data_IF_597696418020
#
_entry.id   IF_597696418020
#
_cell.length_a   1.000
_cell.length_b   1.000
_cell.length_c   1.000
_cell.angle_alpha   90.00
_cell.angle_beta   90.00
_cell.angle_gamma   90.00
#
_symmetry.space_group_name_H-M   'P 1'
#
loop_
_entity.id
_entity.type
_entity.pdbx_description
1 polymer ?
#
# COMPACT_ATOMS: atom_id res chain seq x y z
N UNK A 1 -31.42 -16.79 49.68
CA UNK A 1 -30.86 -16.41 48.40
C UNK A 1 -30.85 -17.13 47.51
N UNK A 2 -31.69 -17.29 46.46
CA UNK A 2 -32.19 -18.16 45.47
C UNK A 2 -31.50 -17.58 44.51
N UNK A 3 -30.17 -17.63 44.14
CA UNK A 3 -29.26 -17.14 42.49
C UNK A 3 -29.54 -18.30 41.71
N UNK A 4 -30.40 -18.62 40.83
CA UNK A 4 -30.22 -19.37 39.59
C UNK A 4 -29.72 -18.41 38.30
N UNK A 5 -29.09 -19.64 38.04
CA UNK A 5 -28.68 -19.04 36.53
C UNK A 5 -29.01 -19.75 35.29
N UNK A 6 -29.33 -19.40 33.87
CA UNK A 6 -29.87 -19.98 33.15
C UNK A 6 -28.65 -20.48 31.73
N UNK A 7 -28.45 -21.77 31.34
CA UNK A 7 -27.84 -21.68 30.19
C UNK A 7 -28.79 -21.67 29.31
N UNK A 8 -28.41 -20.46 28.85
CA UNK A 8 -29.21 -19.99 27.16
C UNK A 8 -28.69 -20.73 25.91
N UNK A 9 -29.95 -21.29 24.83
CA UNK A 9 -29.58 -21.38 23.61
C UNK A 9 -29.34 -20.21 22.48
N UNK A 10 -28.01 -20.61 21.78
CA UNK A 10 -27.48 -19.84 20.76
C UNK A 10 -28.35 -18.49 20.32
N UNK A 11 -27.63 -17.35 20.54
CA UNK A 11 -28.17 -15.91 20.05
C UNK A 11 -29.47 -15.45 21.77
N UNK A 12 -29.32 -16.05 22.57
CA UNK A 12 -30.27 -15.51 23.54
C UNK A 12 -29.25 -15.38 24.83
N UNK A 13 -29.88 -14.46 25.48
CA UNK A 13 -29.13 -13.82 26.96
C UNK A 13 -30.07 -13.01 27.54
N UNK A 14 -29.04 -13.01 28.86
CA UNK A 14 -30.30 -12.36 29.85
C UNK A 14 -30.78 -13.27 31.00
N UNK A 15 -31.15 -13.35 32.16
CA UNK A 15 -31.49 -14.24 33.64
C UNK A 15 -32.01 -15.05 33.16
N UNK A 16 -33.42 -15.06 32.36
CA UNK A 16 -34.24 -16.10 31.69
C UNK A 16 -33.91 -16.32 30.39
N UNK A 17 -32.92 -16.18 29.86
CA UNK A 17 -32.82 -16.34 28.38
C UNK A 17 -33.98 -15.59 27.14
N UNK A 18 -34.34 -14.61 27.67
CA UNK A 18 -35.66 -14.18 27.09
C UNK A 18 -35.24 -12.69 26.01
N UNK A 19 -33.84 -12.19 26.42
CA UNK A 19 -33.22 -10.94 25.09
C UNK A 19 -32.87 -11.72 24.33
N UNK A 20 -33.03 -11.16 22.94
CA UNK A 20 -32.51 -11.82 21.98
C UNK A 20 -30.41 -10.76 22.20
N UNK A 21 -29.64 -11.40 21.93
CA UNK A 21 -28.04 -10.76 21.19
C UNK A 21 -28.85 -9.86 20.13
N UNK A 22 -28.15 -8.82 19.91
CA UNK A 22 -27.69 -7.97 19.31
C UNK A 22 -26.76 -8.39 18.11
N UNK A 23 -26.93 -9.05 17.29
CA UNK A 23 -25.70 -9.73 16.57
C UNK A 23 -25.00 -8.77 15.22
N UNK A 24 -25.95 -7.26 15.37
CA UNK A 24 -25.75 -6.03 14.62
C UNK A 24 -24.58 -5.13 14.41
N UNK A 25 -24.70 -5.57 16.58
CA UNK A 25 -23.31 -4.89 16.68
C UNK A 25 -22.15 -4.92 16.60
N UNK A 26 -21.51 -5.88 15.45
CA UNK A 26 -20.44 -6.74 14.75
C UNK A 26 -20.49 -7.04 13.38
N UNK A 27 -21.21 -6.27 12.33
CA UNK A 27 -21.67 -6.54 11.61
C UNK A 27 -20.59 -6.52 10.09
N UNK A 28 -20.98 -7.37 9.27
CA UNK A 28 -19.53 -7.37 8.18
C UNK A 28 -20.48 -7.09 6.43
N UNK A 29 -21.87 -6.32 7.07
CA UNK A 29 -22.42 -5.67 5.72
C UNK A 29 -22.02 -4.53 5.29
N UNK A 30 -21.90 -4.29 3.82
CA UNK A 30 -20.73 -3.23 3.15
C UNK A 30 -22.25 -2.66 2.34
N UNK A 31 -21.18 -1.47 1.60
CA UNK A 31 -21.89 -0.81 1.11
C UNK A 31 -23.10 -0.17 1.04
N UNK A 32 -23.48 0.23 2.18
CA UNK A 32 -24.42 1.10 2.86
C UNK A 32 -25.77 0.02 3.40
N UNK A 33 -25.58 -1.08 3.27
CA UNK A 33 -26.87 -2.18 3.55
C UNK A 33 -26.69 -2.24 5.34
N UNK A 34 -28.11 -2.37 5.66
CA UNK A 34 -29.41 -2.44 6.77
C UNK A 34 -28.57 -3.55 7.09
N UNK A 35 -28.43 -3.75 8.57
CA UNK A 35 -28.37 -4.81 9.29
C UNK A 35 -29.58 -5.61 10.15
N UNK A 36 -29.73 -6.50 9.63
CA UNK A 36 -31.52 -7.06 10.44
C UNK A 36 -30.79 -8.06 11.54
N UNK A 37 -31.46 -7.95 12.91
CA UNK A 37 -31.04 -8.74 13.71
C UNK A 37 -31.66 -10.08 13.56
N UNK A 38 -31.27 -11.03 13.98
CA UNK A 38 -31.99 -12.63 14.17
C UNK A 38 -31.84 -12.90 15.68
N UNK A 39 -32.02 -14.07 15.26
CA UNK A 39 -32.03 -15.05 16.65
C UNK A 39 -31.18 -15.72 15.89
N UNK A 40 -29.59 -15.60 17.15
CA UNK A 40 -28.20 -16.50 16.22
C UNK A 40 -27.62 -15.96 14.95
N UNK A 41 -27.42 -14.67 14.66
CA UNK A 41 -27.12 -14.25 13.66
C UNK A 41 -27.77 -13.13 13.40
N UNK A 42 -27.06 -12.17 11.89
CA UNK A 42 -28.00 -11.37 11.47
C UNK A 42 -28.05 -11.43 9.78
N UNK A 43 -28.87 -10.33 9.27
CA UNK A 43 -28.65 -10.62 7.42
C UNK A 43 -28.41 -9.10 7.16
N UNK A 44 -27.80 -8.92 5.96
CA UNK A 44 -27.50 -7.45 5.63
C UNK A 44 -28.26 -7.34 4.30
N UNK A 45 -29.43 -6.51 4.48
CA UNK A 45 -30.12 -5.90 3.48
C UNK A 45 -29.67 -4.96 2.68
N UNK A 46 -29.27 -5.69 1.30
CA UNK A 46 -28.98 -5.10 0.45
C UNK A 46 -29.28 -4.01 -0.22
N UNK A 47 -28.72 -3.04 -1.30
CA UNK A 47 -29.56 -1.69 -1.15
C UNK A 47 -29.14 -1.99 -2.79
N UNK A 48 -30.56 -1.29 -3.83
CA UNK A 48 -30.74 -1.83 -4.96
C UNK A 48 -29.85 -1.95 -5.64
N UNK A 49 -29.51 -2.77 -6.32
CA UNK A 49 -28.27 -3.57 -7.44
C UNK A 49 -27.22 -4.04 -6.41
N UNK A 50 -26.88 -4.18 -4.96
CA UNK A 50 -26.05 -5.11 -4.74
C UNK A 50 -26.50 -6.19 -4.01
N UNK A 51 -25.70 -7.33 -4.02
CA UNK A 51 -26.21 -9.00 -3.67
C UNK A 51 -25.07 -9.26 -3.11
N UNK A 52 -24.77 -10.65 -2.73
CA UNK A 52 -24.02 -11.20 -1.85
C UNK A 52 -24.36 -11.02 -0.39
N UNK A 53 -24.10 -11.79 0.50
CA UNK A 53 -24.57 -12.45 1.98
C UNK A 53 -24.59 -10.69 2.56
N UNK A 54 -23.11 -10.21 2.52
CA UNK A 54 -22.51 -9.05 3.05
C UNK A 54 -23.36 -8.07 2.15
N UNK A 55 -23.45 -8.09 0.96
CA UNK A 55 -23.93 -6.91 0.12
C UNK A 55 -22.41 -6.34 -0.30
N UNK A 56 -21.38 -7.46 -0.48
CA UNK A 56 -20.44 -7.19 -0.89
C UNK A 56 -19.76 -7.15 -2.48
N UNK A 57 -21.18 -7.80 -3.35
CA UNK A 57 -21.07 -7.46 -4.61
C UNK A 57 -21.77 -6.53 -5.09
N UNK A 58 -21.34 -5.44 -5.77
CA UNK A 58 -21.93 -4.11 -6.49
C UNK A 58 -22.84 -5.08 -7.94
N UNK A 59 -23.70 -3.61 -8.05
CA UNK A 59 -24.36 -4.11 -9.66
C UNK A 59 -23.75 -4.10 -10.48
N UNK A 60 -23.86 -5.33 -11.24
CA UNK A 60 -23.62 -5.18 -12.57
C UNK A 60 -24.34 -4.47 -13.49
N UNK A 61 -23.57 -3.34 -13.87
CA UNK A 61 -23.70 -1.93 -14.32
C UNK A 61 -24.34 -1.96 -16.01
N UNK A 62 -24.19 -3.15 -16.67
CA UNK A 62 -24.38 -3.60 -17.99
C UNK A 62 -25.96 -3.54 -18.35
N UNK A 63 -26.58 -3.70 -17.53
CA UNK A 63 -28.10 -3.87 -17.31
C UNK A 63 -28.62 -2.62 -16.94
N UNK A 64 -28.38 -1.39 -16.93
CA UNK A 64 -28.85 -0.29 -15.91
C UNK A 64 -28.72 0.86 -16.95
N UNK A 65 -27.74 0.92 -17.62
CA UNK A 65 -27.55 1.82 -18.93
C UNK A 65 -27.59 1.45 -20.31
N UNK A 66 -28.34 1.43 -20.95
CA UNK A 66 -28.40 1.47 -22.02
C UNK A 66 -28.61 2.26 -23.50
N UNK A 67 -27.21 2.95 -23.77
CA UNK A 67 -26.52 3.37 -24.72
C UNK A 67 -25.81 4.88 -24.47
N UNK A 68 -24.28 4.69 -24.41
CA UNK A 68 -23.42 5.14 -25.01
C UNK A 68 -23.07 6.04 -22.94
N UNK A 69 -22.68 4.74 -22.13
CA UNK A 69 -21.94 4.90 -21.01
C UNK A 69 -20.18 5.66 -21.47
N UNK A 70 -20.33 6.45 -21.01
CA UNK A 70 -18.37 7.31 -21.72
C UNK A 70 -17.80 6.16 -20.76
N UNK A 71 -18.21 4.83 -19.68
CA UNK A 71 -17.33 4.54 -19.07
C UNK A 71 -17.13 2.56 -20.08
N UNK A 72 -17.66 2.74 -21.39
CA UNK A 72 -18.18 1.41 -22.17
C UNK A 72 -16.58 1.06 -22.46
N UNK A 73 -15.29 2.23 -22.58
CA UNK A 73 -13.82 2.07 -23.50
C UNK A 73 -13.19 2.81 -22.33
N UNK A 74 -13.50 3.40 -21.21
CA UNK A 74 -12.77 3.80 -20.65
C UNK A 74 -12.06 3.47 -19.26
N UNK A 75 -11.42 2.89 -19.16
CA UNK A 75 -10.30 2.25 -18.11
C UNK A 75 -10.04 2.83 -16.45
N UNK A 76 -10.79 3.18 -15.84
CA UNK A 76 -10.69 3.34 -14.24
C UNK A 76 -10.32 1.75 -13.86
N UNK A 77 -8.54 1.74 -13.36
CA UNK A 77 -8.19 0.86 -13.45
C UNK A 77 -8.23 -0.25 -11.67
N UNK A 78 -8.43 1.15 -10.86
CA UNK A 78 -8.58 1.15 -9.64
C UNK A 78 -10.01 1.74 -8.86
N UNK A 79 -10.71 2.27 -9.74
CA UNK A 79 -11.94 3.19 -9.33
C UNK A 79 -13.24 3.19 -9.87
N UNK A 80 -13.94 4.30 -9.96
CA UNK A 80 -15.13 4.04 -10.23
C UNK A 80 -15.35 4.71 -11.34
N UNK A 81 -15.70 4.53 -12.79
CA UNK A 81 -16.22 5.48 -13.77
C UNK A 81 -17.28 6.96 -14.18
N UNK A 82 -17.57 7.55 -14.18
CA UNK A 82 -18.91 8.50 -13.68
C UNK A 82 -18.54 9.68 -14.68
N UNK A 83 -19.61 10.59 -15.26
CA UNK A 83 -19.99 11.42 -15.69
C UNK A 83 -20.51 12.41 -15.46
N UNK A 84 -19.74 13.80 -14.64
CA UNK A 84 -19.89 14.20 -13.66
C UNK A 84 -21.60 15.55 -14.70
N UNK A 85 -22.48 15.98 -13.73
CA UNK A 85 -23.36 16.47 -14.29
C UNK A 85 -23.01 17.69 -15.03
N UNK A 86 -23.34 18.01 -16.53
CA UNK A 86 -22.29 19.45 -17.69
C UNK A 86 -21.18 19.11 -17.68
N UNK A 87 -20.53 18.03 -17.79
CA UNK A 87 -19.25 17.32 -17.94
C UNK A 87 -19.39 16.52 -19.74
N UNK A 88 -18.80 16.83 -21.11
CA UNK A 88 -18.58 16.07 -22.12
C UNK A 88 -17.57 14.89 -21.64
N UNK A 89 -17.06 14.82 -20.95
CA UNK A 89 -15.50 13.75 -20.10
C UNK A 89 -16.39 12.94 -19.23
N UNK A 90 -15.62 11.88 -19.22
CA UNK A 90 -15.53 10.85 -17.72
C UNK A 90 -15.01 11.33 -17.13
N UNK A 91 -15.16 10.83 -15.91
CA UNK A 91 -13.84 10.63 -14.85
C UNK A 91 -13.97 9.84 -13.78
N UNK A 92 -13.26 9.29 -13.58
CA UNK A 92 -12.48 8.21 -12.37
C UNK A 92 -12.87 8.63 -10.86
N UNK A 93 -13.30 8.24 -10.09
CA UNK A 93 -13.52 7.89 -8.62
C UNK A 93 -12.41 7.41 -8.29
N UNK A 94 -11.10 7.64 -7.51
CA UNK A 94 -9.97 6.28 -7.32
C UNK A 94 -10.21 5.50 -5.66
N UNK A 95 -10.29 4.69 -5.85
CA UNK A 95 -10.14 3.75 -4.80
C UNK A 95 -8.85 4.57 -3.76
N UNK A 96 -9.13 4.48 -2.44
CA UNK A 96 -8.42 4.66 -1.37
C UNK A 96 -6.99 4.10 -1.93
N UNK A 97 -5.66 5.30 -1.55
CA UNK A 97 -4.46 4.95 -1.85
C UNK A 97 -4.22 4.97 -3.66
N UNK A 98 -5.28 5.17 -4.66
CA UNK A 98 -4.92 5.24 -6.02
C UNK A 98 -5.08 6.78 -6.38
N UNK A 99 -4.83 7.35 -7.87
CA UNK A 99 -5.05 8.73 -8.10
C UNK A 99 -4.32 8.55 -9.62
N UNK A 100 -4.60 9.51 -10.25
CA UNK A 100 -4.32 10.16 -11.79
C UNK A 100 -5.68 10.23 -12.55
N UNK A 101 -5.96 10.32 -13.67
CA UNK A 101 -6.92 10.27 -13.94
C UNK A 101 -8.13 9.10 -15.01
N UNK A 102 -7.08 7.88 -14.69
CA UNK A 102 -7.49 6.50 -14.42
C UNK A 102 -7.24 5.67 -13.15
N UNK A 103 -6.63 6.14 -12.51
CA UNK A 103 -6.79 5.76 -11.25
C UNK A 103 -5.57 4.21 -11.21
N UNK A 104 -4.42 4.82 -12.13
CA UNK A 104 -3.65 3.72 -12.48
C UNK A 104 -2.10 4.45 -11.41
N UNK A 105 -1.91 5.44 -10.79
CA UNK A 105 -1.27 5.70 -10.26
C UNK A 105 -1.43 5.57 -9.05
N UNK A 106 -0.82 5.03 -8.06
CA UNK A 106 -0.60 4.86 -6.53
C UNK A 106 -0.24 5.90 -5.87
N UNK A 107 -1.33 6.27 -4.52
CA UNK A 107 -1.16 7.28 -4.02
C UNK A 107 -0.97 7.37 -2.37
N UNK A 108 -1.50 6.35 -2.15
CA UNK A 108 -1.00 5.77 -0.52
C UNK A 108 -1.27 4.01 -0.48
N UNK A 109 -0.28 3.48 0.13
CA UNK A 109 -0.58 2.23 0.26
C UNK A 109 -0.03 1.98 1.80
N UNK A 110 -0.66 0.80 2.54
CA UNK A 110 -0.82 0.02 3.92
C UNK A 110 0.04 -1.47 3.38
N UNK A 111 1.40 -1.48 4.34
CA UNK A 111 2.21 -2.60 4.00
C UNK A 111 1.88 -3.60 5.18
N UNK A 112 1.52 -4.88 5.62
CA UNK A 112 1.51 -6.34 6.43
C UNK A 112 2.28 -7.14 6.00
N UNK A 113 2.75 -7.43 7.39
CA UNK A 113 3.33 -8.96 7.22
C UNK A 113 4.09 -9.15 5.83
N UNK A 114 4.85 -8.96 5.40
CA UNK A 114 5.60 -9.32 3.91
C UNK A 114 4.52 -8.91 2.73
N UNK A 115 4.43 -8.24 3.08
CA UNK A 115 3.14 -7.49 1.91
C UNK A 115 4.47 -6.50 1.08
N UNK A 116 4.65 -6.30 -0.34
CA UNK A 116 5.64 -5.67 -1.20
C UNK A 116 4.21 -5.45 -2.23
N UNK A 117 4.84 -4.25 -2.84
CA UNK A 117 4.75 -3.82 -4.30
C UNK A 117 5.85 -3.98 -5.32
N UNK A 118 5.73 -4.62 -6.25
CA UNK A 118 6.28 -5.16 -7.14
C UNK A 118 6.63 -3.71 -8.41
N UNK A 119 7.42 -2.85 -8.84
CA UNK A 119 7.17 -2.47 -10.07
C UNK A 119 7.80 -3.15 -11.09
N UNK A 120 7.44 -3.62 -11.70
CA UNK A 120 8.07 -4.20 -13.15
C UNK A 120 8.65 -2.84 -13.99
N UNK A 121 9.85 -2.47 -14.14
CA UNK A 121 10.85 -1.35 -14.21
C UNK A 121 11.33 -1.70 -16.07
N UNK A 122 10.60 -1.46 -16.83
CA UNK A 122 11.19 -1.14 -18.28
C UNK A 122 12.39 0.08 -17.88
N UNK A 123 13.10 0.12 -17.04
CA UNK A 123 13.73 0.95 -16.44
C UNK A 123 15.48 0.73 -17.01
N UNK A 124 15.48 1.19 -18.82
CA UNK A 124 16.49 1.62 -19.33
C UNK A 124 17.91 2.75 -18.69
N UNK A 125 17.90 2.23 -17.65
CA UNK A 125 18.65 3.32 -16.55
C UNK A 125 19.93 3.64 -17.32
N UNK A 126 20.69 2.44 -17.86
CA UNK A 126 21.84 2.50 -18.53
C UNK A 126 22.30 3.93 -18.94
N UNK A 127 21.32 4.51 -19.78
CA UNK A 127 20.86 6.00 -20.06
C UNK A 127 20.86 7.11 -19.35
N UNK A 128 19.98 6.78 -17.85
CA UNK A 128 19.55 8.12 -16.89
C UNK A 128 20.56 8.54 -15.87
N UNK A 129 21.63 9.88 -16.00
CA UNK A 129 22.53 10.13 -15.14
C UNK A 129 22.03 10.11 -13.92
N UNK A 130 20.78 10.29 -13.39
CA UNK A 130 19.98 10.61 -12.04
C UNK A 130 18.50 9.33 -11.87
N UNK A 131 18.86 9.37 -10.51
CA UNK A 131 17.11 8.63 -9.57
C UNK A 131 16.60 9.50 -8.74
N UNK A 132 15.82 10.08 -9.01
CA UNK A 132 14.64 10.79 -7.51
C UNK A 132 13.74 9.75 -7.22
N UNK A 133 13.55 9.66 -5.88
CA UNK A 133 12.35 8.59 -5.29
C UNK A 133 12.29 9.80 -4.17
N UNK A 134 10.58 10.14 -3.88
CA UNK A 134 10.23 11.10 -3.14
C UNK A 134 8.96 9.83 -2.50
N UNK A 135 9.01 10.28 -1.50
CA UNK A 135 7.95 9.31 -0.67
C UNK A 135 7.49 10.39 0.51
N UNK A 136 6.75 9.83 1.39
CA UNK A 136 5.53 10.38 2.51
C UNK A 136 5.33 8.86 2.99
N UNK A 137 6.22 8.39 4.53
CA UNK A 137 5.30 7.28 5.35
C UNK A 137 5.16 8.00 6.40
N UNK A 138 4.46 6.62 6.99
CA UNK A 138 4.37 7.15 8.78
C UNK A 138 4.75 5.36 8.98
N UNK A 139 5.19 5.11 10.37
CA UNK A 139 5.65 4.05 10.90
C UNK A 139 5.89 3.89 12.59
N UNK A 140 5.76 2.85 12.79
CA UNK A 140 5.95 3.15 14.42
C UNK A 140 7.37 1.23 14.49
N UNK A 141 7.42 0.85 13.23
CA UNK A 141 8.43 -0.32 12.70
C UNK A 141 9.93 0.02 13.16
N UNK A 142 10.51 -0.64 14.22
CA UNK A 142 12.05 -0.02 14.17
C UNK A 142 13.14 -0.83 12.94
N UNK A 143 12.65 -1.75 12.00
CA UNK A 143 13.07 -2.20 10.60
C UNK A 143 11.82 -2.76 9.97
N UNK A 144 12.42 -2.95 8.83
CA UNK A 144 11.74 -3.09 7.67
C UNK A 144 12.16 -2.27 6.54
N UNK A 145 11.83 -3.15 5.58
CA UNK A 145 12.78 -2.41 3.97
C UNK A 145 11.75 -1.64 3.37
N UNK A 146 12.28 -0.36 3.48
CA UNK A 146 11.04 0.78 2.65
C UNK A 146 11.07 0.59 1.53
N UNK A 147 12.49 0.35 1.06
CA UNK A 147 12.16 0.46 -0.71
C UNK A 147 14.13 -1.21 -0.85
N UNK A 148 14.02 -1.48 -2.13
CA UNK A 148 14.91 -2.48 -2.66
C UNK A 148 14.81 -1.99 -4.24
N UNK A 149 16.31 -2.06 -4.62
CA UNK A 149 16.63 -2.00 -6.09
C UNK A 149 17.66 -3.17 -6.09
N UNK A 150 17.66 -4.21 -6.71
CA UNK A 150 18.66 -4.76 -6.88
C UNK A 150 18.64 -4.94 -8.36
N UNK A 151 20.36 -4.88 -8.47
CA UNK A 151 21.01 -4.99 -10.36
C UNK A 151 21.91 -6.47 -10.19
N UNK A 152 22.22 -6.73 -11.51
CA UNK A 152 23.48 -7.77 -11.71
C UNK A 152 24.61 -7.42 -11.38
N UNK A 153 25.68 -8.31 -10.94
CA UNK A 153 26.87 -7.91 -9.83
C UNK A 153 27.24 -7.47 -8.91
N UNK A 154 26.16 -7.38 -8.22
CA UNK A 154 25.52 -6.73 -6.93
C UNK A 154 25.09 -5.54 -6.40
N UNK A 155 25.16 -4.65 -8.15
CA UNK A 155 24.52 -3.51 -7.98
C UNK A 155 23.35 -3.61 -7.08
N UNK A 156 23.76 -2.33 -6.46
CA UNK A 156 22.09 -2.62 -5.49
C UNK A 156 21.78 -0.41 -5.27
N UNK A 157 20.48 -0.60 -4.86
CA UNK A 157 20.23 1.12 -3.95
C UNK A 157 19.06 0.26 -3.01
N UNK A 158 19.07 0.63 -1.81
CA UNK A 158 18.03 -0.32 -0.73
C UNK A 158 17.85 0.90 0.22
N UNK A 159 16.68 0.88 0.54
CA UNK A 159 16.98 2.20 1.91
C UNK A 159 15.81 0.88 2.89
N UNK A 160 16.09 0.58 4.44
CA UNK A 160 15.18 0.33 4.99
C UNK A 160 15.47 0.70 6.21
N UNK A 161 14.16 0.61 7.27
CA UNK A 161 14.40 0.62 8.74
C UNK A 161 14.88 0.27 9.17
N UNK A 162 16.36 0.94 10.25
CA UNK A 162 17.06 -0.27 10.92
C UNK A 162 17.70 1.29 12.59
N UNK A 163 16.77 -0.01 13.53
CA UNK A 163 16.39 0.69 14.81
C UNK A 163 15.76 2.45 14.77
N UNK A 164 14.71 1.89 13.83
CA UNK A 164 13.61 3.28 13.94
C UNK A 164 14.39 4.68 12.78
N UNK A 165 15.50 4.71 12.37
CA UNK A 165 16.09 5.63 11.14
C UNK A 165 16.24 5.12 10.02
N UNK A 166 16.18 5.19 8.91
CA UNK A 166 16.27 5.05 7.80
C UNK A 166 17.99 4.66 7.48
N UNK A 167 18.46 3.35 6.95
CA UNK A 167 19.74 2.73 6.67
C UNK A 167 19.51 2.86 4.94
N UNK A 168 20.20 3.52 4.36
CA UNK A 168 20.58 3.36 2.63
C UNK A 168 21.74 2.03 2.59
N UNK A 169 21.76 1.78 1.92
CA UNK A 169 22.48 0.55 1.28
C UNK A 169 23.11 0.88 -0.16
N UNK A 170 24.29 1.32 -0.59
CA UNK A 170 25.21 1.74 -2.42
C UNK A 170 25.52 0.77 -2.56
N UNK A 171 25.22 -0.06 -3.91
CA UNK A 171 26.47 -0.35 -4.73
C UNK A 171 26.30 -0.65 -5.91
N UNK A 172 27.12 0.74 -6.38
CA UNK A 172 27.44 0.71 -8.05
C UNK A 172 28.28 -0.01 -8.98
N UNK A 173 28.91 -0.86 -8.25
CA UNK A 173 29.71 -1.71 -8.80
C UNK A 173 30.47 -1.87 -8.11
N UNK A 174 31.26 -0.84 -7.35
CA UNK A 174 32.18 -0.88 -6.29
C UNK A 174 32.52 -1.57 -4.98
N UNK A 175 33.69 -2.05 -4.90
CA UNK A 175 33.43 -2.61 -3.35
C UNK A 175 34.55 -1.65 -2.81
N UNK A 176 34.37 -1.12 -1.10
CA UNK A 176 33.07 -1.89 -0.30
C UNK A 176 31.84 -0.74 -0.66
N UNK A 177 30.52 -1.66 -0.52
CA UNK A 177 29.38 -1.24 -0.61
C UNK A 177 29.34 -0.07 0.64
N UNK A 178 28.66 1.28 0.15
CA UNK A 178 28.48 2.40 0.92
C UNK A 178 27.38 2.59 1.89
N UNK A 179 27.24 2.70 2.91
CA UNK A 179 26.22 2.42 3.97
C UNK A 179 26.25 4.00 4.62
N UNK A 180 24.48 4.38 5.10
CA UNK A 180 24.18 5.67 5.41
C UNK A 180 23.41 5.31 6.27
N UNK A 181 23.10 6.22 7.47
CA UNK A 181 21.74 6.28 8.29
C UNK A 181 21.22 7.81 8.33
N UNK A 182 19.99 8.31 8.41
CA UNK A 182 19.55 9.38 8.44
C UNK A 182 19.80 9.18 10.31
N UNK A 183 20.17 11.05 10.48
CA UNK A 183 20.03 12.01 11.66
C UNK A 183 18.55 12.03 12.40
N UNK A 184 17.83 11.65 11.63
CA UNK A 184 16.49 11.68 12.25
C UNK A 184 15.69 9.88 12.71
N UNK A 185 14.91 10.08 13.12
CA UNK A 185 14.41 8.70 14.08
C UNK A 185 12.56 9.10 13.57
N UNK A 186 12.11 8.08 12.70
CA UNK A 186 11.64 7.86 11.67
C UNK A 186 10.37 7.13 11.87
N UNK A 187 10.49 6.64 13.14
CA UNK A 187 9.53 5.42 13.59
C UNK A 187 8.56 5.74 15.09
N UNK A 188 8.55 7.15 14.85
CA UNK A 188 7.67 8.11 15.75
C UNK A 188 6.21 7.76 15.94
N UNK A 189 5.40 7.09 14.68
CA UNK A 189 4.21 7.18 14.30
C UNK A 189 3.62 8.62 13.75
N UNK A 190 4.87 9.61 13.15
CA UNK A 190 4.12 10.63 12.70
C UNK A 190 4.61 10.24 10.92
N UNK A 191 3.79 10.88 10.01
CA UNK A 191 4.24 11.10 8.47
C UNK A 191 5.74 11.88 8.37
N UNK A 192 6.87 11.73 8.29
CA UNK A 192 8.08 11.76 7.36
C UNK A 192 7.96 11.92 6.28
N UNK A 193 8.28 12.77 5.24
CA UNK A 193 8.76 13.21 3.97
C UNK A 193 10.56 12.95 3.46
N UNK A 194 10.90 11.82 2.60
CA UNK A 194 12.10 11.56 2.09
C UNK A 194 12.44 11.87 0.80
N UNK A 195 13.01 12.42 0.47
CA UNK A 195 13.92 13.10 -0.76
C UNK A 195 15.25 12.65 -1.03
N UNK A 196 14.75 11.02 -1.90
CA UNK A 196 16.32 10.65 -2.15
C UNK A 196 16.80 10.72 -3.64
N UNK A 197 17.98 10.98 -4.20
CA UNK A 197 18.67 11.65 -5.17
C UNK A 197 19.85 10.58 -5.60
N UNK A 198 20.45 10.09 -6.79
CA UNK A 198 20.72 9.30 -6.78
C UNK A 198 21.55 10.05 -8.26
N UNK A 199 22.68 10.68 -8.36
CA UNK A 199 23.40 11.22 -9.48
C UNK A 199 24.58 10.70 -9.61
N UNK A 200 25.29 9.36 -11.14
CA UNK A 200 26.10 8.93 -10.78
C UNK A 200 26.24 7.88 -9.57
N UNK A 201 26.87 7.97 -9.27
CA UNK A 201 27.48 7.30 -7.93
C UNK A 201 27.29 8.10 -6.55
N UNK A 202 26.75 9.30 -6.57
CA UNK A 202 26.75 9.93 -5.26
C UNK A 202 24.96 10.23 -5.20
N UNK A 203 24.64 9.72 -3.58
CA UNK A 203 23.35 9.79 -3.23
C UNK A 203 23.70 10.54 -2.05
N UNK A 204 22.26 11.11 -2.20
CA UNK A 204 21.73 11.91 -1.04
C UNK A 204 20.48 11.72 -0.61
N UNK A 205 20.03 11.79 0.64
CA UNK A 205 18.98 11.79 0.93
C UNK A 205 18.65 13.14 2.23
N UNK A 206 17.86 13.29 2.20
CA UNK A 206 17.19 14.38 2.86
C UNK A 206 15.60 13.88 3.38
N UNK A 207 15.98 13.73 5.06
CA UNK A 207 14.24 13.58 6.08
C UNK A 207 13.67 14.66 6.17
N UNK A 208 12.09 14.94 5.90
CA UNK A 208 11.70 16.13 6.61
C UNK A 208 12.16 17.42 6.09
N UNK A 209 12.55 18.40 6.59
CA UNK A 209 13.04 19.81 6.29
C UNK A 209 14.52 19.68 6.96
N UNK A 210 15.19 18.03 7.41
CA UNK A 210 16.49 18.14 8.28
C UNK A 210 17.39 18.56 7.56
N UNK A 211 18.70 17.86 7.49
CA UNK A 211 20.36 18.35 7.21
C UNK A 211 20.14 16.90 5.80
N UNK A 212 21.13 17.20 4.69
CA UNK A 212 21.50 16.55 3.94
C UNK A 212 21.96 15.79 3.87
N UNK A 213 21.88 14.24 4.07
CA UNK A 213 23.36 13.45 4.06
C UNK A 213 23.53 13.04 2.61
N UNK A 214 24.70 12.85 2.71
CA UNK A 214 25.45 12.54 1.06
C UNK A 214 26.25 11.32 1.24
N UNK A 215 26.25 10.07 0.44
CA UNK A 215 27.04 9.24 0.21
C UNK A 215 27.83 8.80 -1.10
N UNK A 216 28.81 8.69 -1.51
CA UNK A 216 29.70 8.28 -2.62
C UNK A 216 29.54 6.74 -2.11
N UNK A 217 29.63 5.94 -3.73
CA UNK A 217 30.21 4.62 -3.75
C UNK A 217 31.81 4.32 -4.58
N UNK A 218 32.08 4.76 -3.55
CA UNK A 218 33.89 5.23 -4.07
C UNK A 218 34.85 3.71 -5.09
N UNK A 219 35.09 4.29 -6.11
CA UNK A 219 35.47 3.42 -7.21
C UNK A 219 35.34 4.01 -8.44
N UNK A 220 35.66 2.81 -9.91
CA UNK A 220 35.72 2.96 -11.17
C UNK A 220 33.91 3.51 -11.80
N UNK A 221 33.61 2.80 -11.38
CA UNK A 221 32.20 2.21 -12.41
C UNK A 221 31.48 3.88 -11.17
N UNK A 222 30.77 4.64 -12.36
CA UNK A 222 30.05 5.75 -11.93
C UNK A 222 28.74 5.34 -12.08
N UNK A 223 27.93 4.38 -12.29
CA UNK A 223 26.57 3.82 -12.37
C UNK A 223 25.85 2.90 -11.64
N UNK A 224 24.59 3.06 -11.25
CA UNK A 224 23.76 1.63 -10.78
C UNK A 224 23.55 0.88 -11.78
N UNK A 225 23.51 -0.25 -12.28
CA UNK A 225 23.20 -1.08 -13.42
C UNK A 225 22.23 -1.60 -12.67
N UNK A 226 20.51 -1.87 -12.98
CA UNK A 226 19.29 -2.25 -12.53
C UNK A 226 18.42 -2.79 -14.04
N UNK A 227 19.15 -2.69 -15.23
CA UNK A 227 17.83 -3.09 -16.19
C UNK A 227 17.59 -4.11 -15.87
N UNK A 228 16.18 -3.68 -16.61
CA UNK A 228 15.14 -4.87 -16.56
C UNK A 228 14.79 -5.56 -14.85
N UNK A 229 15.39 -4.91 -14.10
CA UNK A 229 15.19 -5.62 -12.52
C UNK A 229 13.88 -4.50 -11.42
N UNK A 230 13.35 -5.10 -11.28
CA UNK A 230 11.91 -4.76 -10.61
C UNK A 230 12.43 -3.87 -9.38
N UNK A 231 11.61 -2.90 -8.95
CA UNK A 231 11.25 -2.21 -7.88
C UNK A 231 10.52 -2.46 -6.74
N UNK A 232 11.27 -3.23 -5.43
CA UNK A 232 10.37 -3.41 -4.14
C UNK A 232 10.34 -2.17 -3.92
N UNK A 233 8.75 -2.30 -2.91
CA UNK A 233 8.43 -1.59 -2.12
C UNK A 233 7.72 -1.66 -1.07
N UNK A 234 8.30 -1.72 0.46
CA UNK A 234 7.63 -1.78 1.64
C UNK A 234 8.12 -3.45 2.54
N UNK A 235 8.78 -4.19 0.96
CA UNK A 235 9.01 -5.40 1.35
C UNK A 235 9.85 -6.18 -0.16
N UNK A 236 10.23 -7.36 0.40
CA UNK A 236 10.59 -7.80 -1.03
C UNK A 236 9.96 -9.72 -0.72
N UNK A 237 10.02 -10.45 -2.25
CA UNK A 237 9.95 -11.71 -1.95
C UNK A 237 11.38 -12.43 -1.36
N UNK A 238 11.07 -13.49 -0.60
CA UNK A 238 12.19 -14.00 0.35
C UNK A 238 13.75 -14.57 -0.46
N UNK A 239 13.30 -14.68 -1.95
CA UNK A 239 14.09 -15.67 -2.99
C UNK A 239 14.85 -14.44 -2.95
N UNK A 240 14.55 -13.44 -3.20
CA UNK A 240 15.92 -12.44 -3.33
C UNK A 240 16.37 -12.16 -2.31
N UNK A 241 15.95 -11.54 -1.19
CA UNK A 241 16.54 -11.48 0.16
C UNK A 241 16.95 -12.59 0.62
N UNK A 242 17.57 -13.87 0.10
CA UNK A 242 18.37 -14.48 0.42
C UNK A 242 20.06 -13.93 -0.22
N UNK A 243 19.90 -13.70 -1.64
CA UNK A 243 21.12 -13.21 -2.44
C UNK A 243 22.04 -12.20 -1.88
N UNK A 244 20.77 -11.10 -0.80
CA UNK A 244 21.37 -9.76 -0.53
C UNK A 244 21.82 -10.04 1.39
N UNK A 245 21.79 -11.08 1.53
CA UNK A 245 22.63 -11.32 2.79
C UNK A 245 23.81 -12.57 3.29
N UNK A 246 24.43 -12.96 1.65
CA UNK A 246 25.85 -13.21 1.75
C UNK A 246 26.55 -11.94 0.93
#
# INVERSE_FOLDING_TARGET
NDYYSCECAPGWIGQNCTDNQDDCLVNECQNGATCLDKISGYECQCPVGYSGQFCEYAPNVDLLYQQTSPCQHHDCKHGVCFLPPGSSDYQCKCSPGYTGKRCDVISSVSFRLGSYIELAQDLNLQSKPSLSIKFRFVTKKENGILFYLGGDQGHHLSAELFKGRIRISLNVGNYPVSTMFSYEKVNDGRFHRVNFELIKKNFTMIVDDGSTRTIVNEGRNEFLDVTNQPLYIGGMPKEVGNDVRQ
#
